data_IF_122118378369
#
_entry.id   IF_122118378369
#
_cell.length_a   1.000
_cell.length_b   1.000
_cell.length_c   1.000
_cell.angle_alpha   90.00
_cell.angle_beta   90.00
_cell.angle_gamma   90.00
#
_symmetry.space_group_name_H-M   'P 1'
#
loop_
_entity.id
_entity.type
_entity.pdbx_description
1 polymer ?
#
# COMPACT_ATOMS: atom_id res chain seq x y z
N UNK A 1 2.95 -7.89 0.21
CA UNK A 1 3.73 -7.61 1.69
C UNK A 1 5.01 -8.39 1.76
N UNK A 2 4.57 -9.26 2.76
CA UNK A 2 5.64 -10.55 3.19
C UNK A 2 4.69 -11.27 3.79
N UNK A 3 5.93 -12.74 4.03
CA UNK A 3 5.30 -13.76 5.03
C UNK A 3 4.82 -13.26 6.87
N UNK A 4 5.47 -12.26 7.29
CA UNK A 4 4.85 -12.09 8.79
C UNK A 4 3.64 -11.51 8.63
N UNK A 5 3.56 -10.45 7.56
CA UNK A 5 2.09 -9.59 7.01
C UNK A 5 1.09 -10.74 6.85
N UNK A 6 1.45 -11.79 6.01
CA UNK A 6 0.20 -12.81 5.81
C UNK A 6 0.25 -13.43 6.65
N UNK A 7 1.25 -14.06 7.74
CA UNK A 7 0.47 -15.15 9.22
C UNK A 7 -0.19 -14.08 9.64
N UNK A 8 -0.12 -13.07 10.13
CA UNK A 8 -0.40 -12.44 10.93
C UNK A 8 -2.07 -12.19 10.44
N UNK A 9 -2.08 -11.62 9.08
CA UNK A 9 -3.79 -11.53 8.30
C UNK A 9 -4.21 -12.58 8.00
N UNK A 10 -3.69 -14.08 8.01
CA UNK A 10 -4.55 -15.65 8.50
C UNK A 10 -4.53 -15.44 9.91
N UNK A 11 -4.23 -15.45 10.74
CA UNK A 11 -4.56 -15.52 12.07
C UNK A 11 -5.66 -14.57 12.35
N UNK A 12 -5.83 -13.00 11.60
CA UNK A 12 -6.42 -12.04 12.23
C UNK A 12 -7.99 -12.55 11.59
N UNK A 13 -7.98 -13.08 10.33
CA UNK A 13 -9.10 -13.54 9.26
C UNK A 13 -9.91 -14.79 10.11
N UNK A 14 -9.22 -15.97 10.63
CA UNK A 14 -9.78 -16.85 11.57
C UNK A 14 -10.57 -16.78 12.62
N UNK A 15 -10.62 -15.20 13.56
CA UNK A 15 -11.33 -14.92 14.35
C UNK A 15 -12.22 -13.57 13.48
N UNK A 16 -12.36 -13.31 12.34
CA UNK A 16 -13.44 -12.48 11.55
C UNK A 16 -14.34 -12.91 11.64
N UNK A 17 -16.00 -12.62 11.53
CA UNK A 17 -17.49 -12.74 11.44
C UNK A 17 -17.62 -12.15 10.95
N UNK A 18 -17.58 -13.03 8.79
CA UNK A 18 -18.20 -12.54 8.03
C UNK A 18 -17.25 -13.19 6.40
N UNK A 19 -17.29 -12.37 5.29
CA UNK A 19 -16.97 -13.22 4.13
C UNK A 19 -15.36 -12.52 4.30
N UNK A 20 -13.87 -12.68 4.00
CA UNK A 20 -12.74 -12.68 3.76
C UNK A 20 -12.09 -12.88 2.56
N UNK A 21 -11.56 -12.09 2.02
CA UNK A 21 -11.09 -11.92 0.75
C UNK A 21 -9.46 -12.01 0.94
N UNK A 22 -8.22 -12.63 0.93
CA UNK A 22 -7.16 -12.74 1.25
C UNK A 22 -6.38 -12.96 -0.36
N UNK A 23 -5.96 -11.77 -0.73
CA UNK A 23 -5.04 -11.99 -2.12
C UNK A 23 -3.61 -12.34 -1.79
N UNK A 24 -3.25 -13.44 -2.21
CA UNK A 24 -1.57 -13.85 -2.13
C UNK A 24 -0.69 -13.88 -3.57
N UNK A 25 0.60 -13.80 -3.21
CA UNK A 25 1.95 -13.68 -4.64
C UNK A 25 1.85 -15.06 -4.54
N UNK A 26 2.58 -15.09 -5.81
CA UNK A 26 3.39 -16.74 -6.02
C UNK A 26 4.85 -16.39 -5.84
N UNK A 27 5.50 -14.88 -6.37
CA UNK A 27 7.17 -14.95 -6.30
C UNK A 27 7.47 -15.15 -5.05
N UNK A 28 8.53 -15.75 -4.74
CA UNK A 28 9.62 -15.66 -3.48
C UNK A 28 10.01 -14.27 -2.82
N UNK A 29 9.28 -13.64 -1.88
CA UNK A 29 9.81 -12.23 -1.22
C UNK A 29 10.33 -12.10 0.01
N UNK A 30 11.51 -10.91 -0.37
CA UNK A 30 12.00 -11.00 1.38
C UNK A 30 11.16 -10.49 2.30
N UNK A 31 11.28 -11.11 3.64
CA UNK A 31 10.60 -10.41 4.49
C UNK A 31 11.17 -9.82 5.70
N UNK A 32 10.26 -8.56 5.58
CA UNK A 32 11.01 -6.85 5.76
C UNK A 32 10.19 -6.39 7.16
N UNK A 33 8.91 -6.88 7.05
CA UNK A 33 7.98 -6.71 8.29
C UNK A 33 7.77 -7.83 9.43
N UNK A 34 8.72 -6.63 10.50
CA UNK A 34 8.92 -7.51 12.13
C UNK A 34 7.90 -8.56 12.41
N UNK A 35 8.14 -9.58 12.75
CA UNK A 35 7.04 -10.61 13.31
C UNK A 35 6.59 -10.37 14.19
N UNK A 36 6.72 -9.45 15.82
CA UNK A 36 5.63 -9.15 16.23
C UNK A 36 5.27 -7.57 15.41
N UNK A 37 5.17 -7.28 14.31
CA UNK A 37 4.66 -6.08 13.92
C UNK A 37 3.04 -6.59 14.19
N UNK A 38 2.28 -5.07 14.51
CA UNK A 38 0.50 -5.59 15.01
C UNK A 38 -0.23 -5.81 13.40
N UNK A 39 -1.00 -6.44 13.48
CA UNK A 39 -2.37 -6.71 12.66
C UNK A 39 -3.68 -6.34 13.14
N UNK A 40 -4.12 -5.36 11.96
CA UNK A 40 -5.29 -5.18 12.57
C UNK A 40 -6.43 -4.48 11.59
N UNK A 41 -7.47 -5.87 11.26
CA UNK A 41 -8.20 -5.82 9.98
C UNK A 41 -8.96 -3.83 10.17
N UNK A 42 -8.35 -3.29 8.69
CA UNK A 42 -8.87 -2.00 8.68
C UNK A 42 -8.28 -1.00 9.38
N UNK A 43 -6.77 -1.54 9.62
CA UNK A 43 -5.73 -0.39 9.95
C UNK A 43 -4.70 -0.37 9.31
N UNK A 44 -4.11 0.85 8.96
CA UNK A 44 -2.88 0.77 8.24
C UNK A 44 -1.97 0.65 9.27
N UNK A 45 -0.86 0.29 8.58
CA UNK A 45 0.85 0.06 9.13
C UNK A 45 1.69 1.25 8.11
N UNK A 46 2.13 2.02 9.21
CA UNK A 46 2.70 3.13 8.88
C UNK A 46 4.55 2.48 9.02
N UNK A 47 5.32 2.58 8.03
CA UNK A 47 6.34 1.76 7.90
C UNK A 47 7.70 2.64 7.96
N UNK A 48 6.74 3.76 7.44
CA UNK A 48 8.37 5.18 7.58
C UNK A 48 7.42 6.70 7.42
N UNK A 49 8.43 7.26 8.40
CA UNK A 49 7.73 8.88 8.56
C UNK A 49 8.43 9.90 7.66
N UNK A 50 7.53 10.90 7.03
CA UNK A 50 8.03 11.66 6.22
C UNK A 50 7.03 12.77 6.14
N UNK A 51 7.61 13.89 5.73
CA UNK A 51 7.16 15.15 5.21
C UNK A 51 6.46 16.06 3.71
N UNK A 52 7.36 15.33 2.80
CA UNK A 52 7.14 15.87 1.48
C UNK A 52 6.04 15.20 0.70
N UNK A 53 6.02 13.81 0.81
CA UNK A 53 5.19 13.05 -0.07
C UNK A 53 5.30 11.93 0.69
N UNK A 54 3.52 11.67 0.27
CA UNK A 54 3.23 10.08 1.31
C UNK A 54 3.28 9.27 -0.06
N UNK A 55 3.57 8.11 0.49
CA UNK A 55 3.19 6.60 -0.58
C UNK A 55 2.52 5.67 0.41
N UNK A 56 1.07 5.51 -1.07
CA UNK A 56 0.22 4.21 -0.05
C UNK A 56 0.40 3.32 -0.77
N UNK A 57 0.83 2.30 -0.34
CA UNK A 57 0.99 0.75 -0.46
C UNK A 57 0.38 -0.43 -0.29
N UNK A 58 0.45 -1.63 -0.72
CA UNK A 58 -0.18 -2.91 -0.89
C UNK A 58 0.61 -3.85 -1.99
N UNK A 59 0.93 -4.84 -1.22
CA UNK A 59 1.15 -6.40 -1.86
C UNK A 59 2.64 -6.28 -1.84
N UNK A 60 3.14 -6.48 -2.90
CA UNK A 60 4.42 -6.77 -3.45
C UNK A 60 5.22 -5.49 -3.95
N UNK A 61 4.40 -3.96 -4.00
CA UNK A 61 4.66 -2.81 -4.05
C UNK A 61 5.15 -2.06 -3.02
N UNK A 62 5.15 -2.87 -1.35
CA UNK A 62 5.49 -2.20 -0.01
C UNK A 62 7.02 -2.35 -0.16
N UNK A 63 7.72 -3.29 -1.05
CA UNK A 63 8.74 -3.28 -0.62
C UNK A 63 9.62 -2.42 -1.80
N UNK A 64 9.30 -2.27 -2.99
CA UNK A 64 9.57 -1.19 -3.86
C UNK A 64 9.24 -0.12 -3.33
N UNK A 65 7.92 0.48 -2.78
CA UNK A 65 7.94 1.75 -2.25
C UNK A 65 9.00 2.06 -1.15
N UNK A 66 9.03 1.52 0.13
CA UNK A 66 10.19 1.05 0.77
C UNK A 66 11.64 2.12 -0.13
N UNK A 67 12.13 1.06 -0.92
CA UNK A 67 13.49 1.16 -1.57
C UNK A 67 13.20 2.64 -2.87
N UNK A 68 12.11 3.25 -3.01
CA UNK A 68 11.82 4.02 -3.79
C UNK A 68 12.00 5.37 -2.71
N UNK A 69 11.32 5.20 -1.14
CA UNK A 69 11.75 6.40 -0.18
C UNK A 69 12.93 6.28 0.57
N UNK A 70 14.00 4.99 0.00
CA UNK A 70 15.24 5.39 0.25
C UNK A 70 15.71 6.35 -0.64
N UNK A 71 16.04 6.10 -2.03
CA UNK A 71 16.60 6.50 -3.21
C UNK A 71 16.11 7.99 -3.22
N UNK A 72 14.82 8.54 -2.83
CA UNK A 72 14.27 10.16 -2.95
C UNK A 72 14.86 10.36 -1.56
N UNK A 73 15.34 9.64 -0.47
CA UNK A 73 15.88 10.78 0.42
C UNK A 73 17.30 10.64 0.42
N UNK A 74 18.26 9.89 -0.71
CA UNK A 74 19.45 10.21 -1.27
C UNK A 74 18.93 11.55 -1.79
N UNK A 75 17.70 12.32 -2.70
CA UNK A 75 17.52 13.27 -3.15
C UNK A 75 17.15 14.44 -2.58
N UNK A 76 16.76 14.30 -0.86
CA UNK A 76 16.66 15.01 -0.33
C UNK A 76 15.48 15.08 -0.09
N UNK A 77 14.23 14.08 -0.78
CA UNK A 77 12.84 14.03 -0.38
C UNK A 77 12.50 13.35 0.55
N UNK A 78 11.63 13.42 1.65
CA UNK A 78 11.06 12.89 2.78
C UNK A 78 9.35 12.17 2.65
N UNK A 79 9.59 10.49 2.18
CA UNK A 79 8.56 10.22 2.20
C UNK A 79 7.97 9.21 2.93
N UNK A 80 6.87 9.94 3.25
CA UNK A 80 5.56 9.10 4.26
C UNK A 80 5.40 7.89 3.89
N UNK A 81 6.08 6.91 3.70
CA UNK A 81 5.33 5.36 3.64
C UNK A 81 4.16 4.38 4.43
N UNK A 82 2.63 4.00 3.97
CA UNK A 82 2.04 3.64 4.48
C UNK A 82 1.30 2.56 3.99
N UNK A 83 1.46 1.17 4.62
CA UNK A 83 1.07 0.01 4.06
C UNK A 83 -0.06 -0.06 4.30
N UNK A 84 -1.07 0.21 3.00
CA UNK A 84 -2.82 -0.33 3.30
C UNK A 84 -2.78 -1.85 2.96
N UNK A 85 -2.83 -2.82 4.13
CA UNK A 85 -2.95 -3.96 3.82
C UNK A 85 -4.36 -4.80 3.83
N UNK A 86 -5.44 -3.59 4.64
CA UNK A 86 -6.45 -4.08 3.88
C UNK A 86 -7.64 -2.86 3.34
N UNK A 87 -7.69 -3.42 2.32
CA UNK A 87 -8.40 -2.83 0.94
C UNK A 87 -9.47 -1.83 1.35
N UNK A 88 -10.82 -2.79 2.37
CA UNK A 88 -12.19 -2.89 2.95
C UNK A 88 -11.98 -3.83 3.39
N UNK A 89 -12.44 -3.22 5.08
CA UNK A 89 -12.97 -1.96 5.62
C UNK A 89 -11.53 -1.12 5.18
N UNK A 90 -11.56 0.12 4.77
CA UNK A 90 -10.18 1.37 4.68
C UNK A 90 -10.01 1.92 5.82
N UNK A 91 -8.73 2.16 5.68
CA UNK A 91 -8.43 2.92 7.42
C UNK A 91 -8.19 4.92 6.70
N UNK A 92 -9.62 5.38 6.87
CA UNK A 92 -9.30 6.85 5.89
C UNK A 92 -8.86 7.97 7.24
N UNK A 93 -8.65 7.67 8.49
CA UNK A 93 -7.98 8.67 9.32
C UNK A 93 -6.56 8.18 8.88
N UNK A 94 -5.98 6.72 8.39
CA UNK A 94 -4.58 7.03 8.36
C UNK A 94 -4.01 7.51 7.05
N UNK A 95 -4.83 7.71 5.89
CA UNK A 95 -5.01 8.42 4.77
C UNK A 95 -5.00 10.11 4.96
N UNK A 96 -5.94 10.18 5.74
CA UNK A 96 -5.98 11.83 5.87
C UNK A 96 -4.80 12.47 6.65
N UNK A 97 -4.59 11.43 7.24
CA UNK A 97 -3.37 12.30 8.60
C UNK A 97 -1.82 12.43 7.82
N UNK A 98 -1.69 11.05 6.95
CA UNK A 98 -0.69 11.15 5.95
C UNK A 98 -0.97 12.68 5.19
N UNK A 99 -1.83 12.54 4.33
CA UNK A 99 -2.08 13.73 3.30
C UNK A 99 -2.46 14.51 3.70
N UNK A 100 -2.49 14.80 4.69
CA UNK A 100 -2.57 16.36 5.91
C UNK A 100 -1.27 16.89 5.82
N UNK A 101 -0.30 16.06 6.78
CA UNK A 101 0.82 15.72 6.82
C UNK A 101 1.60 16.42 5.46
N UNK A 102 1.64 15.80 4.38
CA UNK A 102 2.44 15.94 2.86
C UNK A 102 1.85 16.84 1.80
N UNK A 103 0.98 17.04 1.82
CA UNK A 103 -0.40 17.60 0.81
C UNK A 103 -0.37 17.43 -0.29
N UNK A 104 0.41 15.91 -0.91
CA UNK A 104 0.37 15.29 -1.64
C UNK A 104 0.59 13.87 -1.59
N UNK A 105 -0.27 12.64 -2.66
CA UNK A 105 0.55 11.35 -2.73
C UNK A 105 0.71 10.51 -3.87
N UNK A 106 1.59 9.59 -3.65
CA UNK A 106 1.31 8.04 -4.86
C UNK A 106 0.76 7.20 -4.31
N UNK A 107 -0.04 6.77 -5.09
CA UNK A 107 -0.61 5.40 -4.44
C UNK A 107 0.02 4.59 -5.47
N UNK A 108 0.97 2.75 -4.38
CA UNK A 108 1.10 2.30 -5.79
C UNK A 108 0.48 0.66 -4.98
N UNK A 109 0.23 -0.01 -6.21
CA UNK A 109 -0.69 -1.00 -6.67
C UNK A 109 -0.13 -2.08 -7.77
N UNK A 110 -0.08 -3.28 -7.02
CA UNK A 110 -0.03 -4.61 -8.37
C UNK A 110 -1.62 -4.84 -9.08
N UNK A 111 -2.20 -4.10 -9.42
CA UNK A 111 -3.49 -4.65 -9.74
C UNK A 111 -3.94 -3.10 -10.90
N UNK A 112 -4.99 -3.36 -11.82
CA UNK A 112 -5.41 -2.53 -12.59
C UNK A 112 -5.73 -1.13 -11.53
N UNK A 113 -5.33 -0.12 -12.38
CA UNK A 113 -5.46 1.02 -12.01
C UNK A 113 -7.28 2.01 -11.73
N UNK A 114 -8.07 0.96 -12.03
CA UNK A 114 -9.01 1.20 -12.15
C UNK A 114 -9.89 0.51 -11.04
N UNK A 115 -10.51 0.93 -10.45
CA UNK A 115 -11.48 0.19 -8.86
C UNK A 115 -10.16 -0.49 -8.17
N UNK A 116 -9.02 -0.11 -8.11
CA UNK A 116 -8.11 -1.03 -6.63
C UNK A 116 -7.64 0.06 -5.24
N UNK A 117 -6.78 -0.07 -5.54
CA UNK A 117 -6.59 0.78 -3.98
C UNK A 117 -6.65 2.35 -4.35
N UNK A 118 -5.46 2.94 -5.46
CA UNK A 118 -5.68 4.19 -5.80
C UNK A 118 -7.18 4.65 -6.11
N UNK A 119 -8.04 3.89 -6.82
CA UNK A 119 -9.72 4.70 -7.05
C UNK A 119 -10.35 4.84 -5.45
N UNK A 120 -9.86 3.56 -4.40
CA UNK A 120 -10.54 4.01 -3.12
C UNK A 120 -9.80 4.96 -2.29
N UNK A 121 -8.99 5.61 -2.62
CA UNK A 121 -7.91 6.50 -1.66
C UNK A 121 -8.33 8.18 -2.07
N UNK A 122 -8.46 7.86 -3.83
CA UNK A 122 -8.82 9.18 -4.48
C UNK A 122 -10.30 9.46 -4.04
N UNK A 123 -11.17 8.33 -3.85
CA UNK A 123 -12.52 9.14 -3.64
C UNK A 123 -12.37 9.33 -2.15
N UNK A 124 -11.50 9.31 -1.37
CA UNK A 124 -11.67 9.58 0.20
C UNK A 124 -11.21 11.19 -0.03
N UNK A 125 -10.23 11.27 -0.87
CA UNK A 125 -9.61 12.74 -1.15
C UNK A 125 -10.30 13.61 -1.94
N UNK A 126 -11.19 12.99 -3.02
CA UNK A 126 -12.62 14.15 -3.06
C UNK A 126 -13.82 14.28 -2.21
N UNK A 127 -13.75 13.61 -1.53
CA UNK A 127 -14.66 13.46 -0.34
C UNK A 127 -14.08 14.97 0.83
N UNK A 128 -12.60 14.43 1.33
CA UNK A 128 -12.24 15.57 2.61
C UNK A 128 -11.27 16.44 2.51
N UNK A 129 -10.61 15.86 1.40
CA UNK A 129 -8.89 16.53 1.67
C UNK A 129 -8.42 16.70 -0.29
N UNK A 130 -9.19 17.69 -0.96
CA UNK A 130 -8.32 17.28 -2.58
C UNK A 130 -7.38 17.56 -2.78
N UNK A 131 -6.11 16.70 -3.05
CA UNK A 131 -4.82 16.86 -3.37
C UNK A 131 -3.87 16.30 -4.08
N UNK A 132 -2.87 16.41 -4.91
CA UNK A 132 -2.37 15.97 -6.05
C UNK A 132 -2.36 14.25 -5.65
N UNK A 133 -2.67 13.37 -6.58
CA UNK A 133 -2.53 11.70 -6.10
C UNK A 133 -1.81 11.33 -7.46
N UNK A 134 -0.94 10.78 -7.23
CA UNK A 134 -0.68 9.46 -8.31
C UNK A 134 -0.68 7.91 -7.97
N UNK A 135 -1.04 7.80 -9.53
CA UNK A 135 -0.84 6.19 -9.11
C UNK A 135 0.00 5.53 -10.07
N UNK A 136 0.58 4.81 -9.42
CA UNK A 136 1.79 3.81 -9.70
C UNK A 136 0.87 2.48 -9.87
N UNK A 137 0.47 1.89 -11.20
CA UNK A 137 -0.70 0.55 -11.10
C UNK A 137 -0.71 -0.27 -12.86
N UNK A 138 -1.40 -0.54 -13.08
CA UNK A 138 -1.53 -1.35 -14.06
C UNK A 138 -2.52 -0.23 -15.10
N UNK A 139 -2.08 -0.19 -16.46
CA UNK A 139 -2.66 0.85 -17.14
C UNK A 139 -3.77 0.30 -18.20
N UNK A 140 -4.89 -0.45 -17.56
CA UNK A 140 -5.97 -0.75 -18.19
C UNK A 140 -5.45 -1.42 -19.79
N UNK A 141 -5.33 -2.82 -19.22
CA UNK A 141 -4.17 -3.79 -19.97
C UNK A 141 -4.28 -5.29 -19.10
N UNK A 142 -4.16 -6.04 -20.31
CA UNK A 142 -3.95 -7.34 -20.06
C UNK A 142 -2.36 -7.54 -19.75
N UNK A 143 -2.09 -8.62 -19.11
CA UNK A 143 -0.53 -9.25 -18.73
C UNK A 143 -0.03 -9.73 -19.46
N UNK A 144 1.13 -9.87 -20.01
CA UNK A 144 2.07 -10.32 -21.06
C UNK A 144 3.04 -11.49 -20.12
N UNK A 145 3.44 -12.45 -21.20
CA UNK A 145 4.41 -13.40 -20.72
C UNK A 145 5.93 -12.68 -20.10
N UNK A 146 6.44 -12.98 -19.21
CA UNK A 146 7.59 -12.81 -18.52
C UNK A 146 7.96 -13.13 -17.43
N UNK A 147 9.40 -12.70 -17.07
CA UNK A 147 9.96 -12.91 -15.52
C UNK A 147 9.20 -12.01 -15.12
N UNK A 148 8.56 -12.31 -13.46
CA UNK A 148 7.64 -11.07 -13.09
C UNK A 148 8.05 -9.55 -12.54
N UNK A 149 9.53 -9.94 -12.64
CA UNK A 149 10.71 -8.65 -12.58
C UNK A 149 10.77 -7.93 -13.84
N UNK A 150 10.40 -8.17 -14.99
CA UNK A 150 10.52 -7.85 -16.13
C UNK A 150 9.21 -7.27 -16.79
N UNK A 151 8.14 -7.29 -15.86
CA UNK A 151 6.47 -7.25 -15.77
C UNK A 151 6.24 -5.89 -15.12
N UNK A 152 6.89 -5.56 -13.91
CA UNK A 152 6.41 -4.56 -13.15
C UNK A 152 6.88 -3.63 -13.42
#
# INVERSE_FOLDING_TARGET
>A
CDYNQTKAATLAIAEYDGPVYLRFGRPKVSVFIPEDAPFTIGKALHLREGVDISIFCTGHLVEESLKAAEDLAELGISCDVVNIHTIKPLDRDAILNSLGKTGRGIVAEEHQRLGGLGSTIAQVCAEEMPCPLQFVAVQDSFGESGKPADLM
#
